data_IF_837379950618
#
_entry.id   IF_837379950618
#
_cell.length_a   1.000
_cell.length_b   1.000
_cell.length_c   1.000
_cell.angle_alpha   90.00
_cell.angle_beta   90.00
_cell.angle_gamma   90.00
#
_symmetry.space_group_name_H-M   'P 1'
#
loop_
_entity.id
_entity.type
_entity.pdbx_description
1 polymer ?
#
# COMPACT_ATOMS: atom_id res chain seq x y z
N UNK A 1 18.06 16.79 -5.64
CA UNK A 1 16.81 17.35 -4.43
C UNK A 1 15.72 15.93 -3.96
N UNK A 2 15.34 15.27 -4.98
CA UNK A 2 14.97 13.80 -4.66
C UNK A 2 15.91 13.11 -3.47
N UNK A 3 17.32 12.76 -4.08
CA UNK A 3 18.01 12.20 -3.20
C UNK A 3 18.42 12.53 -2.06
N UNK A 4 18.34 14.00 -1.91
CA UNK A 4 18.65 14.57 -0.28
C UNK A 4 16.91 14.27 0.61
N UNK A 5 16.19 14.30 -0.13
CA UNK A 5 14.54 14.16 0.69
C UNK A 5 14.26 12.83 0.82
N UNK A 6 14.93 11.63 -0.25
CA UNK A 6 14.52 10.41 0.31
C UNK A 6 15.85 9.56 1.44
N UNK A 7 17.00 10.23 1.53
CA UNK A 7 17.83 9.75 2.48
C UNK A 7 17.02 10.33 3.63
N UNK A 8 16.56 11.35 3.94
CA UNK A 8 15.89 12.07 5.35
C UNK A 8 14.52 10.96 5.53
N UNK A 9 14.15 10.83 4.68
CA UNK A 9 12.71 10.10 5.04
C UNK A 9 12.98 9.03 5.33
N UNK A 10 14.05 8.33 4.61
CA UNK A 10 14.11 6.75 4.91
C UNK A 10 15.19 6.73 6.07
N UNK A 11 15.90 7.46 6.63
CA UNK A 11 16.06 7.84 8.11
C UNK A 11 15.35 8.25 9.25
N UNK A 12 13.72 8.45 8.73
CA UNK A 12 13.12 8.40 9.98
C UNK A 12 12.11 7.21 9.77
N UNK A 13 11.72 6.78 8.46
CA UNK A 13 10.85 5.24 8.26
C UNK A 13 11.75 4.27 9.01
N UNK A 14 13.22 4.07 8.45
CA UNK A 14 13.89 2.98 9.57
C UNK A 14 14.06 3.39 11.33
N UNK A 15 14.13 4.16 11.68
CA UNK A 15 14.40 4.73 13.20
C UNK A 15 13.63 3.11 14.06
N UNK A 16 14.60 2.40 14.89
CA UNK A 16 14.22 1.50 15.22
C UNK A 16 13.51 1.62 16.47
N UNK A 17 12.42 1.70 16.63
CA UNK A 17 11.13 2.00 17.81
C UNK A 17 10.48 0.76 18.44
N UNK A 18 11.33 0.02 19.30
CA UNK A 18 10.83 -1.48 19.20
C UNK A 18 10.33 -1.70 20.74
N UNK A 19 9.12 -2.12 21.29
CA UNK A 19 9.12 -2.45 22.63
C UNK A 19 9.98 -3.26 23.31
N UNK A 20 9.91 -3.37 24.71
CA UNK A 20 11.58 -4.05 25.51
C UNK A 20 11.37 -5.70 24.87
N UNK A 21 10.20 -5.94 24.63
CA UNK A 21 10.31 -7.39 24.39
C UNK A 21 10.67 -7.84 23.25
N UNK A 22 10.63 -7.27 22.01
CA UNK A 22 11.74 -7.71 20.97
C UNK A 22 12.66 -7.56 20.47
N UNK A 23 13.39 -8.34 19.71
CA UNK A 23 14.66 -8.28 19.22
C UNK A 23 15.02 -6.91 18.81
N UNK A 24 16.44 -6.03 18.96
CA UNK A 24 16.91 -4.75 18.83
C UNK A 24 18.39 -4.92 17.51
N UNK A 25 18.69 -3.69 17.09
CA UNK A 25 19.31 -3.67 16.39
C UNK A 25 19.04 -4.48 14.85
N UNK A 26 18.32 -4.36 14.15
CA UNK A 26 17.44 -5.26 13.13
C UNK A 26 17.05 -4.67 12.25
N UNK A 27 16.48 -3.34 12.53
CA UNK A 27 16.06 -2.85 11.04
C UNK A 27 17.07 -2.07 10.16
N UNK A 28 18.40 -1.00 10.81
CA UNK A 28 19.43 -0.33 10.17
C UNK A 28 20.61 -1.66 9.47
N UNK A 29 20.30 -2.91 9.91
CA UNK A 29 21.11 -3.48 9.10
C UNK A 29 20.23 -4.44 8.27
N UNK A 30 18.76 -4.48 7.62
CA UNK A 30 18.11 -4.86 6.92
C UNK A 30 17.99 -3.44 6.12
N UNK A 31 17.91 -2.57 6.36
CA UNK A 31 18.23 -0.97 5.12
C UNK A 31 19.27 -0.94 4.77
N UNK A 32 20.16 -1.35 5.65
CA UNK A 32 21.87 -0.99 5.10
C UNK A 32 22.00 -1.99 3.70
N UNK A 33 21.80 -3.01 4.19
CA UNK A 33 21.87 -4.45 3.08
C UNK A 33 20.55 -4.31 1.52
N UNK A 34 19.35 -3.71 1.91
CA UNK A 34 18.45 -3.59 1.35
C UNK A 34 18.82 -2.43 0.04
N UNK A 35 19.01 -1.31 0.72
CA UNK A 35 19.92 0.25 -0.21
C UNK A 35 20.64 -0.38 -0.59
N UNK A 36 21.77 -1.41 -0.04
CA UNK A 36 23.06 -1.76 -1.00
C UNK A 36 22.96 -2.57 -2.19
N UNK A 37 21.80 -3.51 -2.18
CA UNK A 37 21.55 -3.84 -2.82
C UNK A 37 20.73 -3.51 -4.28
N UNK A 38 19.97 -2.45 -3.76
CA UNK A 38 19.43 -1.41 -4.02
C UNK A 38 20.41 -0.55 -5.31
N UNK A 39 21.34 -0.69 -5.17
CA UNK A 39 22.32 0.55 -5.70
C UNK A 39 22.87 1.75 -5.27
N UNK A 40 22.15 1.67 -3.70
CA UNK A 40 22.99 2.41 -2.72
C UNK A 40 22.41 3.98 -2.37
N UNK A 41 21.14 4.05 -3.96
CA UNK A 41 20.54 4.95 -3.64
C UNK A 41 19.27 4.87 -2.26
N UNK A 42 18.47 6.10 -1.78
CA UNK A 42 17.64 6.17 -0.88
C UNK A 42 16.64 5.25 -1.53
N UNK A 43 15.71 4.33 -0.87
CA UNK A 43 14.65 3.38 -1.39
C UNK A 43 13.24 4.09 -1.63
N UNK A 44 13.02 4.89 -0.74
CA UNK A 44 12.36 5.67 -1.21
C UNK A 44 12.39 6.19 -1.97
N UNK A 45 13.12 6.93 -2.41
CA UNK A 45 13.63 8.33 -3.61
C UNK A 45 13.61 6.98 -4.81
N UNK A 46 14.05 5.99 -5.14
CA UNK A 46 13.57 5.24 -5.92
C UNK A 46 12.61 4.62 -6.17
N UNK A 47 11.28 4.07 -5.70
CA UNK A 47 10.28 4.10 -5.46
C UNK A 47 8.92 4.92 -6.28
N UNK A 48 9.68 6.09 -5.48
CA UNK A 48 8.76 7.51 -5.52
C UNK A 48 9.20 7.61 -7.26
N UNK A 49 10.43 7.61 -8.01
CA UNK A 49 11.30 7.67 -9.03
C UNK A 49 10.80 6.79 -9.82
N UNK A 50 10.29 5.38 -9.79
CA UNK A 50 10.20 4.69 -10.71
C UNK A 50 8.36 4.76 -10.64
N UNK A 51 7.88 5.07 -9.84
CA UNK A 51 5.87 5.42 -9.98
C UNK A 51 6.04 6.76 -10.65
N UNK A 52 6.20 7.89 -10.51
CA UNK A 52 6.62 8.91 -11.32
C UNK A 52 7.02 8.69 -12.52
N UNK A 53 7.80 7.90 -12.98
CA UNK A 53 8.08 7.28 -14.62
C UNK A 53 7.03 6.34 -15.03
N UNK A 54 6.57 5.58 -14.66
CA UNK A 54 5.57 4.32 -14.86
C UNK A 54 3.84 4.98 -14.74
N UNK A 55 3.06 5.71 -13.60
CA UNK A 55 2.44 6.36 -13.80
C UNK A 55 1.57 7.17 -13.65
N UNK A 56 0.86 7.32 -14.44
CA UNK A 56 0.08 8.58 -15.26
C UNK A 56 -1.74 8.94 -14.58
N UNK A 57 -2.04 9.58 -15.51
CA UNK A 57 -3.21 10.43 -15.36
C UNK A 57 -4.42 9.52 -15.68
N UNK A 58 -5.77 8.66 -15.06
CA UNK A 58 -6.35 8.00 -15.06
C UNK A 58 -5.71 6.32 -15.44
N UNK A 59 -4.72 6.20 -15.29
CA UNK A 59 -4.33 4.99 -13.96
C UNK A 59 -4.29 3.81 -13.62
N UNK A 60 -4.51 2.88 -13.10
CA UNK A 60 -4.76 1.95 -12.25
C UNK A 60 -3.86 1.52 -10.74
N UNK A 61 -3.81 1.91 -10.09
CA UNK A 61 -3.03 1.14 -9.07
C UNK A 61 -3.17 0.31 -8.07
N UNK A 62 -2.99 -0.82 -7.46
CA UNK A 62 -3.98 -1.68 -6.76
C UNK A 62 -2.87 -1.46 -5.38
N UNK A 63 -3.26 -1.35 -4.39
CA UNK A 63 -2.95 -1.30 -3.10
C UNK A 63 -2.77 -2.37 -2.19
N UNK A 64 -1.98 -3.48 -1.64
CA UNK A 64 -2.86 -4.67 -1.21
C UNK A 64 -2.84 -4.12 0.36
N UNK A 65 -3.17 -4.20 1.19
CA UNK A 65 -3.39 -3.82 2.53
C UNK A 65 -3.93 -4.78 3.23
N UNK A 66 -3.60 -4.57 4.49
CA UNK A 66 -4.48 -5.22 5.93
C UNK A 66 -4.37 -6.56 6.29
N UNK A 67 -3.60 -6.44 7.51
CA UNK A 67 -3.28 -7.59 7.96
C UNK A 67 -3.80 -7.78 9.55
N UNK A 68 -4.24 -8.80 9.84
CA UNK A 68 -5.19 -9.24 11.40
C UNK A 68 -4.48 -10.84 11.64
N UNK A 69 -5.24 -11.63 12.83
CA UNK A 69 -5.32 -12.34 13.16
C UNK A 69 -6.40 -12.42 14.57
N UNK A 70 -7.02 -13.45 14.71
CA UNK A 70 -8.08 -13.75 15.31
C UNK A 70 -7.54 -14.77 16.99
N UNK A 71 -8.16 -14.38 18.46
CA UNK A 71 -8.72 -12.93 18.53
C UNK A 71 -8.66 -11.64 18.10
N UNK A 72 -7.41 -11.30 18.83
CA UNK A 72 -7.08 -9.97 19.24
C UNK A 72 -7.07 -8.76 18.08
N UNK A 73 -7.14 -8.91 16.36
CA UNK A 73 -7.13 -8.17 15.70
C UNK A 73 -8.14 -8.68 14.67
N UNK A 74 -9.83 -8.97 14.95
CA UNK A 74 -10.46 -9.42 14.31
C UNK A 74 -10.74 -8.56 12.87
N UNK A 75 -10.68 -7.33 12.88
CA UNK A 75 -10.89 -6.28 11.95
C UNK A 75 -9.57 -5.67 11.26
N UNK A 76 -8.27 -6.49 11.46
CA UNK A 76 -7.54 -5.93 10.73
C UNK A 76 -6.57 -5.12 11.96
N UNK A 77 -5.10 -4.64 11.56
CA UNK A 77 -4.18 -4.01 12.32
C UNK A 77 -4.33 -2.68 12.11
N UNK A 78 -4.22 -1.59 12.81
CA UNK A 78 -3.61 0.21 12.44
C UNK A 78 -2.36 -0.04 11.47
N UNK A 79 -1.55 -0.62 11.23
CA UNK A 79 -0.02 -0.48 10.70
C UNK A 79 -0.25 -0.04 9.41
N UNK A 80 -0.43 -0.93 8.41
CA UNK A 80 -0.92 -1.01 7.28
C UNK A 80 -1.90 0.57 6.88
N UNK A 81 -2.73 0.39 6.97
CA UNK A 81 -3.79 1.16 6.41
C UNK A 81 -3.87 2.43 6.54
N UNK A 82 -3.22 3.46 7.55
CA UNK A 82 -3.20 4.80 7.44
C UNK A 82 -1.70 4.84 6.75
N UNK A 83 -0.93 3.83 5.91
CA UNK A 83 0.61 4.03 5.11
C UNK A 83 -0.07 4.12 3.78
N UNK A 84 -0.90 2.73 3.59
CA UNK A 84 -1.63 3.06 2.33
C UNK A 84 -2.77 3.73 1.65
N UNK A 85 -3.65 4.51 2.31
CA UNK A 85 -4.32 5.62 2.26
C UNK A 85 -3.15 6.62 1.80
N UNK A 86 -2.07 7.15 2.75
CA UNK A 86 -1.40 8.13 2.51
C UNK A 86 -0.96 8.23 1.41
N UNK A 87 0.03 7.23 0.77
CA UNK A 87 0.19 6.94 -1.03
C UNK A 87 -0.73 6.70 -2.18
N UNK A 88 -2.42 6.30 -1.66
CA UNK A 88 -3.26 6.75 -2.64
C UNK A 88 -3.42 7.65 -2.93
N UNK A 89 -3.61 8.68 -1.30
CA UNK A 89 -3.39 10.07 -1.47
C UNK A 89 -3.20 11.13 -2.48
N UNK A 90 -1.30 10.47 -2.40
CA UNK A 90 -0.55 11.26 -3.27
C UNK A 90 -0.51 10.52 -4.81
N UNK A 91 -0.94 9.70 -5.30
CA UNK A 91 -1.12 9.34 -6.12
C UNK A 91 -2.42 9.33 -7.01
N UNK A 92 -3.38 9.85 -5.91
CA UNK A 92 -4.77 10.31 -6.59
C UNK A 92 -4.58 12.15 -6.85
N UNK A 93 -3.48 12.36 -5.80
CA UNK A 93 -3.26 13.82 -6.36
C UNK A 93 -2.32 14.61 -7.18
N UNK A 94 -1.35 13.74 -6.95
CA UNK A 94 -0.24 14.15 -7.56
C UNK A 94 0.48 13.54 -8.96
N UNK A 95 -0.18 11.93 -9.23
CA UNK A 95 0.08 12.14 -10.62
C UNK A 95 -1.51 11.72 -10.90
N UNK A 96 -2.80 11.97 -10.30
CA UNK A 96 -3.97 11.70 -10.77
C UNK A 96 -4.41 10.29 -11.62
N UNK A 97 -3.69 9.39 -10.67
CA UNK A 97 -4.04 7.77 -10.56
C UNK A 97 -5.50 7.47 -10.05
N UNK A 98 -5.77 6.37 -10.59
CA UNK A 98 -6.80 5.88 -9.77
C UNK A 98 -6.38 4.96 -8.49
N UNK A 99 -6.23 5.13 -7.43
CA UNK A 99 -6.03 4.15 -6.52
C UNK A 99 -7.08 3.26 -6.24
N UNK A 100 -6.55 1.87 -6.15
CA UNK A 100 -7.59 0.39 -5.43
C UNK A 100 -6.97 -0.21 -4.15
N UNK A 101 -7.31 0.53 -3.56
CA UNK A 101 -7.29 -0.82 -2.48
C UNK A 101 -8.00 -2.41 -2.77
N UNK A 102 -6.82 -3.01 -1.97
CA UNK A 102 -7.19 -4.53 -2.27
C UNK A 102 -6.97 -5.39 -0.86
N UNK A 103 -7.87 -5.94 -0.31
CA UNK A 103 -8.17 -6.75 0.94
C UNK A 103 -8.54 -7.98 1.30
N UNK A 104 -8.43 -8.43 2.36
CA UNK A 104 -9.51 -9.69 2.49
C UNK A 104 -10.55 -8.63 3.00
N UNK A 105 -11.95 -9.17 3.66
CA UNK A 105 -12.86 -8.54 3.45
C UNK A 105 -13.05 -7.89 5.30
N UNK A 106 -12.60 -9.23 6.36
CA UNK A 106 -12.35 -9.01 7.31
C UNK A 106 -11.50 -7.74 7.27
N UNK A 107 -10.01 -7.36 6.78
CA UNK A 107 -9.48 -6.02 7.25
C UNK A 107 -9.98 -4.81 6.48
N UNK A 108 -11.24 -4.68 5.85
CA UNK A 108 -11.82 -3.56 4.98
C UNK A 108 -12.16 -2.48 5.87
N UNK A 109 -12.73 -2.34 7.23
CA UNK A 109 -12.97 -1.60 7.80
C UNK A 109 -12.37 -0.68 7.90
N UNK A 110 -10.59 -0.68 8.62
CA UNK A 110 -9.66 0.72 9.09
C UNK A 110 -9.16 0.90 7.79
N UNK A 111 -9.02 0.40 6.52
CA UNK A 111 -8.98 1.08 5.25
C UNK A 111 -9.86 1.54 5.05
N UNK A 112 -11.18 1.47 4.99
CA UNK A 112 -12.26 2.69 5.05
C UNK A 112 -12.08 4.08 5.86
N UNK A 113 -11.67 3.53 7.19
CA UNK A 113 -11.90 4.70 8.20
C UNK A 113 -10.51 5.68 7.73
N UNK A 114 -9.47 5.14 7.24
CA UNK A 114 -7.93 5.87 7.34
C UNK A 114 -8.32 6.70 5.72
N UNK A 115 -9.09 6.25 4.67
CA UNK A 115 -9.39 6.79 3.36
C UNK A 115 -10.34 7.85 3.75
N UNK A 116 -11.28 7.71 4.38
CA UNK A 116 -11.91 8.70 4.83
C UNK A 116 -11.52 9.65 5.35
N UNK A 117 -10.75 9.53 6.34
CA UNK A 117 -9.94 10.69 7.30
C UNK A 117 -9.10 11.09 6.29
N UNK A 118 -8.29 10.73 5.63
CA UNK A 118 -7.32 11.30 4.75
C UNK A 118 -7.84 12.22 3.40
N UNK A 119 -9.42 12.26 3.77
CA UNK A 119 -10.22 12.76 2.53
C UNK A 119 -9.89 12.06 1.67
N UNK A 120 -10.56 11.32 0.94
CA UNK A 120 -10.12 10.51 0.00
C UNK A 120 -11.00 9.54 0.31
N UNK A 121 -12.47 9.34 -0.32
CA UNK A 121 -13.80 8.63 -0.09
C UNK A 121 -13.57 7.67 -1.18
N UNK A 122 -14.06 6.40 -0.48
CA UNK A 122 -14.18 5.46 -1.16
C UNK A 122 -15.61 5.08 -1.92
N UNK A 123 -15.59 4.83 -2.93
CA UNK A 123 -16.57 4.92 -4.04
C UNK A 123 -16.27 3.04 -4.93
N UNK A 124 -17.50 2.85 -5.66
CA UNK A 124 -17.33 1.78 -7.06
C UNK A 124 -16.65 2.11 -7.69
N UNK A 125 -15.75 1.17 -8.19
CA UNK A 125 -14.49 1.01 -9.04
C UNK A 125 -15.22 2.39 -10.31
N UNK A 126 -16.12 2.11 -10.84
CA UNK A 126 -16.57 2.70 -12.05
C UNK A 126 -16.05 4.38 -12.05
N UNK A 127 -16.80 4.64 -10.45
CA UNK A 127 -16.99 5.93 -9.97
C UNK A 127 -15.45 6.52 -9.99
N UNK A 128 -14.75 5.67 -8.85
CA UNK A 128 -13.32 6.15 -9.27
C UNK A 128 -12.25 6.35 -10.22
N UNK A 129 -12.82 5.03 -11.40
CA UNK A 129 -12.14 4.92 -12.14
C UNK A 129 -12.75 6.00 -13.62
N UNK A 130 -13.95 6.30 -14.13
CA UNK A 130 -14.29 6.93 -15.13
C UNK A 130 -14.84 8.34 -14.74
N UNK A 131 -15.02 8.91 -12.95
CA UNK A 131 -15.04 10.22 -12.85
C UNK A 131 -14.14 10.49 -12.01
N UNK A 132 -13.14 9.82 -12.16
CA UNK A 132 -12.16 10.01 -10.45
C UNK A 132 -12.80 10.75 -9.47
N UNK A 133 -13.55 9.83 -8.58
CA UNK A 133 -14.36 10.42 -7.61
C UNK A 133 -13.72 9.53 -6.78
N UNK A 134 -12.67 9.81 -5.78
CA UNK A 134 -12.04 9.15 -4.63
C UNK A 134 -11.04 7.87 -4.85
N UNK A 135 -11.04 7.19 -4.14
CA UNK A 135 -10.35 5.32 -4.39
C UNK A 135 -11.44 4.84 -4.92
N UNK A 136 -11.20 3.24 -4.92
CA UNK A 136 -12.30 2.48 -4.75
C UNK A 136 -11.47 1.11 -3.98
N UNK A 137 -12.29 0.57 -3.37
CA UNK A 137 -11.93 -0.82 -2.14
C UNK A 137 -12.48 -1.99 -3.06
N UNK A 138 -11.39 -3.40 -2.86
CA UNK A 138 -12.12 -4.42 -3.77
C UNK A 138 -11.35 -5.69 -2.59
N UNK A 139 -12.14 -6.49 -2.24
CA UNK A 139 -12.07 -7.41 -1.24
C UNK A 139 -11.73 -8.31 -1.78
N UNK A 140 -10.86 -9.79 -1.43
CA UNK A 140 -10.51 -10.56 -2.28
C UNK A 140 -11.99 -11.96 -1.11
N UNK A 141 -11.85 -13.38 -2.20
CA UNK A 141 -12.69 -14.39 -1.66
C UNK A 141 -12.08 -14.98 -0.26
N UNK A 142 -12.70 -15.18 0.66
CA UNK A 142 -12.76 -15.96 2.23
C UNK A 142 -11.74 -17.01 1.61
N UNK A 143 -12.39 -17.90 0.09
CA UNK A 143 -11.89 -19.47 0.02
C UNK A 143 -10.34 -18.99 -0.27
N UNK A 144 -9.41 -20.01 -0.13
CA UNK A 144 -8.17 -19.94 -0.20
C UNK A 144 -8.20 -20.85 -1.92
N UNK A 145 -9.10 -21.52 -2.15
CA UNK A 145 -8.78 -22.28 -3.50
C UNK A 145 -10.00 -20.96 -4.36
N UNK A 146 -10.27 -20.23 -4.35
CA UNK A 146 -11.00 -19.04 -5.46
C UNK A 146 -9.68 -17.96 -5.73
N UNK A 147 -8.99 -18.14 -4.84
CA UNK A 147 -8.15 -16.55 -4.65
C UNK A 147 -7.22 -16.17 -5.63
N UNK A 148 -6.74 -17.56 -6.80
CA UNK A 148 -5.94 -17.31 -8.31
C UNK A 148 -6.73 -17.18 -8.64
N UNK A 149 -7.57 -17.80 -9.01
CA UNK A 149 -8.86 -17.53 -10.32
C UNK A 149 -9.32 -15.95 -9.78
N UNK A 150 -10.24 -15.45 -8.54
CA UNK A 150 -10.14 -13.99 -8.44
C UNK A 150 -9.00 -13.15 -8.73
N UNK A 151 -7.82 -13.50 -7.99
CA UNK A 151 -6.62 -12.55 -8.67
C UNK A 151 -5.83 -12.47 -10.10
N UNK A 152 -6.42 -13.23 -10.94
CA UNK A 152 -6.52 -13.43 -12.77
C UNK A 152 -7.63 -12.74 -13.26
N UNK A 153 -8.64 -12.89 -12.48
CA UNK A 153 -9.54 -11.61 -12.91
C UNK A 153 -9.87 -10.23 -12.72
N UNK A 154 -8.98 -9.90 -11.37
CA UNK A 154 -8.45 -8.57 -11.21
C UNK A 154 -7.58 -8.26 -11.83
N UNK A 155 -6.31 -8.70 -11.87
CA UNK A 155 -5.52 -8.54 -13.07
C UNK A 155 -6.11 -8.30 -14.13
N UNK A 156 -6.97 -9.30 -15.11
CA UNK A 156 -6.76 -8.76 -16.21
C UNK A 156 -8.15 -8.02 -16.53
N UNK A 157 -8.97 -7.27 -16.09
CA UNK A 157 -10.10 -6.37 -15.53
C UNK A 157 -9.24 -5.02 -15.41
N UNK A 158 -8.93 -4.95 -14.47
CA UNK A 158 -8.20 -3.67 -14.01
C UNK A 158 -6.60 -3.23 -14.66
N UNK A 159 -5.79 -4.51 -15.30
CA UNK A 159 -4.89 -3.89 -15.49
C UNK A 159 -3.83 -2.99 -15.38
N UNK A 160 -3.71 -3.41 -13.72
CA UNK A 160 -3.10 -2.26 -12.94
C UNK A 160 -1.61 -1.91 -13.29
N UNK A 161 -1.20 -0.65 -13.32
CA UNK A 161 0.27 0.30 -13.66
C UNK A 161 1.25 -0.17 -12.66
N UNK A 162 0.38 -0.51 -11.58
CA UNK A 162 1.38 -0.43 -10.56
C UNK A 162 0.65 -1.29 -9.61
N UNK A 163 1.43 -1.98 -8.56
CA UNK A 163 1.04 -2.71 -7.50
C UNK A 163 1.89 -2.54 -6.60
N UNK A 164 1.34 -1.87 -5.20
CA UNK A 164 1.77 -2.14 -4.00
C UNK A 164 1.69 -2.48 -2.94
N UNK A 165 2.46 -3.40 -2.58
CA UNK A 165 1.95 -3.97 -0.86
C UNK A 165 2.73 -3.08 0.59
N UNK A 166 1.72 -3.06 1.36
CA UNK A 166 1.73 -2.34 2.41
C UNK A 166 1.08 -2.87 3.43
N UNK A 167 2.03 -3.51 4.15
CA UNK A 167 1.35 -4.97 5.37
C UNK A 167 0.45 -6.15 5.09
N UNK A 168 0.25 -6.33 3.82
CA UNK A 168 -0.70 -7.31 3.03
C UNK A 168 -0.75 -8.75 3.81
N UNK A 169 -1.86 -9.37 3.94
CA UNK A 169 -2.25 -10.40 4.47
C UNK A 169 -1.08 -11.31 4.24
N UNK A 170 -0.36 -11.59 5.89
CA UNK A 170 0.29 -13.03 5.83
C UNK A 170 -0.78 -14.06 4.91
N UNK A 171 -0.55 -14.88 4.16
CA UNK A 171 -1.38 -15.94 4.06
C UNK A 171 -1.13 -17.07 4.83
N UNK A 172 -2.32 -17.27 5.31
CA UNK A 172 -2.56 -18.13 6.45
C UNK A 172 -2.89 -19.99 5.92
#
# INVERSE_FOLDING_TARGET
MATIMGEYVDRLITVEMRNRGMNHNIIAPIYDEARREGGGRPITARAAEALVENVGEGDVVLIVTGAGYMPEVPHGESDGPPGAVSIARALYWGLKAVPVYVSEICHAPPIKASSEAAGLMIRDYELAKDRRMGAALITAPEGQSEIDAWADDLLSKMKPKAIIAIEPPLSA
#
